data_IF_743154446470
#
_entry.id   IF_743154446470
#
_cell.length_a   1.000
_cell.length_b   1.000
_cell.length_c   1.000
_cell.angle_alpha   90.00
_cell.angle_beta   90.00
_cell.angle_gamma   90.00
#
_symmetry.space_group_name_H-M   'P 1'
#
loop_
_entity.id
_entity.type
_entity.pdbx_description
1 polymer ?
#
# COMPACT_ATOMS: atom_id res chain seq x y z
N UNK A 1 21.52 -21.49 -19.10
CA UNK A 1 20.98 -20.04 -18.31
C UNK A 1 21.97 -19.46 -17.76
N UNK A 2 23.09 -19.50 -17.34
CA UNK A 2 24.03 -19.29 -16.75
C UNK A 2 24.60 -17.83 -17.04
N UNK A 3 24.90 -17.53 -18.30
CA UNK A 3 25.71 -16.53 -19.39
C UNK A 3 24.64 -15.33 -19.36
N UNK A 4 23.03 -16.00 -19.31
CA UNK A 4 22.06 -14.92 -18.99
C UNK A 4 22.08 -13.94 -17.80
N UNK A 5 22.17 -14.36 -17.04
CA UNK A 5 22.11 -14.25 -15.52
C UNK A 5 23.13 -13.27 -15.41
N UNK A 6 24.36 -13.28 -15.77
CA UNK A 6 25.56 -12.33 -15.81
C UNK A 6 25.28 -11.12 -16.37
N UNK A 7 24.27 -10.87 -17.30
CA UNK A 7 24.20 -9.87 -17.86
C UNK A 7 22.87 -9.16 -17.64
N UNK A 8 22.23 -9.49 -16.36
CA UNK A 8 21.07 -9.01 -15.52
C UNK A 8 21.82 -7.87 -14.42
N UNK A 9 20.86 -6.88 -14.01
CA UNK A 9 21.47 -6.04 -13.08
C UNK A 9 19.95 -6.59 -11.57
N UNK A 10 20.91 -6.92 -10.29
CA UNK A 10 19.86 -7.35 -9.43
C UNK A 10 18.97 -6.17 -8.71
N UNK A 11 19.00 -5.07 -9.02
CA UNK A 11 18.73 -3.85 -8.72
C UNK A 11 17.49 -2.95 -9.65
N UNK A 12 18.14 -3.34 -11.17
CA UNK A 12 17.18 -2.39 -11.85
C UNK A 12 17.20 -3.50 -12.93
N UNK A 13 15.64 -3.68 -13.20
CA UNK A 13 15.01 -4.36 -14.02
C UNK A 13 15.69 -3.54 -15.99
N UNK A 14 16.14 -4.70 -17.07
CA UNK A 14 16.90 -4.42 -18.16
C UNK A 14 15.74 -3.45 -18.99
N UNK A 15 14.50 -4.21 -18.73
CA UNK A 15 13.08 -3.50 -19.95
C UNK A 15 11.78 -3.57 -18.70
N UNK A 16 11.33 -2.44 -19.81
CA UNK A 16 9.89 -2.44 -18.40
C UNK A 16 8.94 -1.45 -19.38
N UNK A 17 8.87 -1.88 -20.89
CA UNK A 17 7.72 -1.47 -21.41
C UNK A 17 6.63 -2.08 -21.71
N UNK A 18 6.46 -3.13 -21.00
CA UNK A 18 4.96 -3.66 -21.03
C UNK A 18 4.59 -2.99 -18.99
N UNK A 19 5.16 -2.16 -18.89
CA UNK A 19 4.59 -1.21 -17.44
C UNK A 19 5.05 0.28 -17.37
N UNK A 20 4.15 1.01 -18.64
CA UNK A 20 4.47 2.22 -18.98
C UNK A 20 3.56 2.70 -17.60
N UNK A 21 2.79 2.67 -16.86
CA UNK A 21 1.75 3.46 -15.94
C UNK A 21 1.38 2.24 -14.63
N UNK A 22 1.90 3.15 -13.81
CA UNK A 22 1.41 2.27 -12.31
C UNK A 22 -0.36 1.74 -12.04
N UNK A 23 -0.43 0.74 -11.95
CA UNK A 23 -1.80 0.07 -12.27
C UNK A 23 -2.19 0.64 -10.64
N UNK A 24 -3.52 0.79 -9.78
CA UNK A 24 -4.04 0.78 -8.73
C UNK A 24 -4.58 -0.59 -8.37
N UNK A 25 -4.32 -1.03 -6.94
CA UNK A 25 -5.57 -1.84 -6.57
C UNK A 25 -6.12 -2.00 -4.99
N UNK A 26 -7.86 -2.05 -5.03
CA UNK A 26 -8.11 -1.74 -3.81
C UNK A 26 -7.69 -2.78 -2.60
N UNK A 27 -8.23 -2.80 -1.72
CA UNK A 27 -8.17 -3.40 -0.42
C UNK A 27 -8.73 -3.24 0.48
N UNK A 28 -9.83 -3.90 0.93
CA UNK A 28 -9.86 -5.48 1.17
C UNK A 28 -9.96 -6.23 -0.36
N UNK A 29 -9.37 -7.42 -0.86
CA UNK A 29 -10.04 -8.06 -2.14
C UNK A 29 -11.35 -8.80 -1.64
N UNK A 30 -12.76 -8.09 -2.46
CA UNK A 30 -13.83 -9.24 -2.60
C UNK A 30 -13.61 -10.54 -3.45
N UNK A 31 -14.40 -11.36 -3.29
CA UNK A 31 -14.50 -12.50 -3.78
C UNK A 31 -14.96 -12.43 -5.74
N UNK A 32 -15.66 -11.98 -5.20
CA UNK A 32 -16.36 -11.23 -6.60
C UNK A 32 -15.21 -9.32 -7.19
N UNK A 33 -14.00 -9.92 -7.71
CA UNK A 33 -12.96 -8.91 -8.04
C UNK A 33 -13.37 -7.42 -7.48
N UNK A 34 -14.75 -6.76 -7.76
CA UNK A 34 -14.29 -5.29 -7.35
C UNK A 34 -15.67 -4.86 -6.95
N UNK A 35 -16.55 -5.96 -6.54
CA UNK A 35 -18.14 -5.55 -5.50
C UNK A 35 -17.65 -6.50 -4.50
N UNK A 36 -18.40 -5.19 -3.48
CA UNK A 36 -18.29 -5.72 -1.78
C UNK A 36 -19.73 -5.80 -1.55
N UNK A 37 -20.13 -6.95 -0.73
CA UNK A 37 -21.37 -7.13 -0.30
C UNK A 37 -21.19 -8.02 1.14
N UNK A 38 -21.70 -6.98 1.93
CA UNK A 38 -22.31 -7.17 2.76
C UNK A 38 -23.32 -7.05 3.82
N UNK A 39 -23.43 -7.64 5.33
CA UNK A 39 -24.87 -7.09 5.71
C UNK A 39 -24.27 -6.28 6.89
N UNK A 40 -24.38 -4.86 7.68
CA UNK A 40 -24.48 -4.48 8.53
C UNK A 40 -25.06 -4.87 9.76
N UNK A 41 -26.24 -5.98 9.83
CA UNK A 41 -26.81 -6.24 10.60
C UNK A 41 -26.34 -7.57 11.20
N UNK A 42 -25.08 -8.57 10.38
CA UNK A 42 -24.47 -9.65 10.53
C UNK A 42 -22.76 -9.11 10.33
N UNK A 43 -22.35 -9.29 12.02
CA UNK A 43 -20.56 -9.42 11.64
C UNK A 43 -20.38 -10.22 11.49
N UNK A 44 -20.83 -11.08 10.80
CA UNK A 44 -19.55 -12.39 10.29
C UNK A 44 -19.72 -12.40 8.96
N UNK A 45 -20.37 -11.56 8.24
CA UNK A 45 -20.61 -11.06 6.60
C UNK A 45 -19.37 -10.52 6.80
N UNK A 46 -18.80 -9.58 7.40
CA UNK A 46 -17.66 -8.63 7.09
C UNK A 46 -16.77 -8.44 7.84
N UNK A 47 -16.73 -9.56 8.69
CA UNK A 47 -15.07 -10.29 9.59
C UNK A 47 -14.35 -10.32 8.54
N UNK A 48 -13.71 -11.22 7.66
CA UNK A 48 -13.11 -11.22 6.93
C UNK A 48 -12.49 -9.99 6.39
N UNK A 49 -13.14 -9.21 5.75
CA UNK A 49 -12.77 -7.70 5.30
C UNK A 49 -11.89 -7.55 6.80
N UNK A 50 -12.14 -7.20 7.86
CA UNK A 50 -11.51 -6.53 8.89
C UNK A 50 -10.62 -7.30 9.00
N UNK A 51 -10.20 -7.87 9.37
CA UNK A 51 -9.35 -9.19 9.19
C UNK A 51 -8.08 -9.20 8.15
N UNK A 52 -8.31 -8.73 7.38
CA UNK A 52 -7.74 -8.42 6.09
C UNK A 52 -6.87 -7.33 6.34
N UNK A 53 -7.82 -6.37 6.17
CA UNK A 53 -7.26 -4.70 6.99
C UNK A 53 -6.53 -5.06 8.02
N UNK A 54 -6.47 -5.78 9.09
CA UNK A 54 -5.53 -5.68 10.25
C UNK A 54 -3.88 -6.38 9.70
N UNK A 55 -4.27 -7.22 9.06
CA UNK A 55 -3.21 -7.61 8.67
C UNK A 55 -2.57 -6.90 7.65
N UNK A 56 -2.98 -6.93 6.59
CA UNK A 56 -2.50 -5.53 5.85
C UNK A 56 -1.97 -3.88 6.37
N UNK A 57 -2.16 -3.58 7.46
CA UNK A 57 -1.95 -2.78 8.32
C UNK A 57 -0.71 -2.79 9.59
N UNK A 58 -0.78 -4.61 9.59
CA UNK A 58 -0.11 -4.87 10.66
C UNK A 58 1.76 -4.46 10.37
N UNK A 59 2.23 -4.31 8.85
CA UNK A 59 3.80 -3.87 8.84
C UNK A 59 3.40 -2.43 8.62
N UNK A 60 2.98 -1.69 8.87
CA UNK A 60 3.04 -0.03 9.19
C UNK A 60 2.82 0.26 10.57
N UNK A 61 2.80 -0.08 11.42
CA UNK A 61 2.74 -0.28 12.70
C UNK A 61 3.98 0.49 13.28
N UNK A 62 4.04 1.30 14.32
CA UNK A 62 5.57 1.98 14.33
C UNK A 62 6.27 1.21 14.86
N UNK A 63 6.08 -0.09 15.35
CA UNK A 63 7.10 -1.12 15.87
C UNK A 63 7.84 -1.70 14.73
N UNK A 64 6.91 -2.01 13.62
CA UNK A 64 7.73 -2.42 12.38
C UNK A 64 8.29 -1.88 11.44
N UNK A 65 7.96 -0.48 11.66
CA UNK A 65 8.68 0.88 11.43
C UNK A 65 9.73 1.19 11.58
N UNK A 66 10.22 0.81 12.47
CA UNK A 66 11.92 1.31 13.53
C UNK A 66 12.73 1.75 12.56
N UNK A 67 13.08 0.66 11.80
CA UNK A 67 14.36 1.06 11.20
C UNK A 67 14.04 1.80 9.89
N UNK A 68 12.96 1.98 9.73
CA UNK A 68 12.44 3.40 8.50
C UNK A 68 13.07 4.32 8.71
N UNK A 69 13.11 5.35 7.48
CA UNK A 69 13.45 6.74 7.89
C UNK A 69 12.42 8.26 7.95
N UNK A 70 12.17 8.89 8.54
CA UNK A 70 11.47 9.98 8.04
C UNK A 70 11.77 10.70 6.96
N UNK A 71 10.82 10.85 5.92
CA UNK A 71 10.78 11.59 4.68
C UNK A 71 10.47 12.54 4.57
N UNK A 72 10.84 13.75 4.13
CA UNK A 72 10.02 15.09 4.08
C UNK A 72 8.69 15.12 2.77
N UNK A 73 7.91 15.61 3.22
CA UNK A 73 6.72 15.43 2.54
C UNK A 73 6.91 16.02 0.91
N UNK A 74 6.62 15.92 -0.35
CA UNK A 74 6.33 16.74 -1.55
C UNK A 74 7.78 16.79 -1.93
N UNK A 75 8.85 15.99 -1.76
CA UNK A 75 10.08 16.40 -2.63
C UNK A 75 10.36 14.55 -2.58
N UNK A 76 11.02 14.49 -3.79
CA UNK A 76 11.65 12.95 -4.03
C UNK A 76 12.52 12.40 -3.34
N UNK A 77 12.36 11.28 -3.17
CA UNK A 77 13.84 10.76 -1.80
C UNK A 77 14.56 10.20 -2.90
N UNK A 78 15.77 11.02 -3.72
CA UNK A 78 16.60 10.39 -4.55
C UNK A 78 17.64 9.74 -3.88
N UNK A 79 17.88 8.31 -3.97
CA UNK A 79 19.00 7.83 -3.35
C UNK A 79 19.93 7.11 -3.73
N UNK A 80 21.23 7.82 -3.82
CA UNK A 80 22.25 6.50 -4.64
C UNK A 80 22.76 5.31 -3.65
N UNK A 81 22.98 4.39 -4.13
CA UNK A 81 23.09 2.97 -3.39
C UNK A 81 24.77 2.67 -3.29
N UNK A 82 25.26 1.56 -2.05
CA UNK A 82 24.49 0.39 -2.36
C UNK A 82 23.64 0.41 -1.64
N UNK A 83 23.07 1.26 -0.19
CA UNK A 83 22.07 1.31 0.86
C UNK A 83 21.31 1.98 0.41
N UNK A 84 20.07 1.41 0.48
CA UNK A 84 18.55 2.24 0.29
C UNK A 84 17.95 2.02 1.23
N UNK A 85 17.31 2.90 1.44
CA UNK A 85 16.52 3.25 3.07
C UNK A 85 15.01 3.67 2.54
N UNK A 86 14.30 3.41 3.13
CA UNK A 86 12.52 3.51 3.14
C UNK A 86 11.86 4.55 3.88
N UNK A 87 11.43 5.01 3.51
CA UNK A 87 10.51 6.43 4.10
C UNK A 87 9.12 5.55 5.04
N UNK A 88 8.68 5.94 6.24
CA UNK A 88 7.99 5.57 7.12
C UNK A 88 6.65 6.12 6.33
N UNK A 89 5.49 5.45 6.61
CA UNK A 89 4.25 5.87 6.68
C UNK A 89 3.22 5.75 7.38
N UNK A 90 2.96 6.94 8.09
CA UNK A 90 2.00 6.86 9.71
C UNK A 90 0.59 6.41 9.26
N UNK A 91 0.35 4.88 10.03
CA UNK A 91 -0.69 4.60 9.96
C UNK A 91 -2.08 6.17 10.53
N UNK A 92 -1.86 7.00 10.85
CA UNK A 92 -2.56 8.07 11.29
C UNK A 92 -3.02 8.88 10.12
N UNK A 93 -1.96 8.90 9.07
CA UNK A 93 -2.71 9.07 7.35
C UNK A 93 -3.99 8.81 6.80
N UNK A 94 -4.36 7.64 7.29
CA UNK A 94 -5.32 7.07 7.19
C UNK A 94 -6.28 7.08 7.70
N UNK A 95 -6.37 8.25 8.83
CA UNK A 95 -7.46 9.15 9.61
C UNK A 95 -8.39 7.81 10.54
N UNK A 96 -9.72 8.02 9.70
CA UNK A 96 -10.99 7.24 10.71
C UNK A 96 -10.38 5.77 9.64
N UNK A 97 -9.98 5.35 8.71
CA UNK A 97 -9.65 3.97 8.37
C UNK A 97 -8.60 3.54 9.00
N UNK A 98 -7.64 4.15 9.96
CA UNK A 98 -6.10 3.83 10.52
C UNK A 98 -6.89 2.74 10.80
N UNK A 99 -7.85 2.09 11.51
CA UNK A 99 -7.97 0.93 12.50
C UNK A 99 -7.83 1.61 14.03
N UNK A 100 -7.24 2.40 14.25
CA UNK A 100 -6.57 3.10 16.02
C UNK A 100 -8.07 3.84 16.29
N UNK A 101 -8.97 3.98 16.11
CA UNK A 101 -10.10 4.83 16.76
C UNK A 101 -11.30 3.89 16.45
N UNK A 102 -11.70 2.86 15.28
CA UNK A 102 -12.33 2.10 14.64
C UNK A 102 -11.95 0.74 14.34
N UNK A 103 -12.06 0.22 15.14
CA UNK A 103 -11.18 -1.91 14.63
C UNK A 103 -12.30 -2.00 13.90
N UNK A 104 -12.97 -2.07 13.44
CA UNK A 104 -14.08 -2.42 12.44
C UNK A 104 -13.97 -1.75 11.11
N UNK A 105 -13.29 -0.67 10.98
CA UNK A 105 -13.02 0.46 10.00
C UNK A 105 -14.08 0.54 8.83
N UNK A 106 -15.10 1.43 9.89
CA UNK A 106 -16.57 1.55 9.58
C UNK A 106 -17.72 0.56 8.76
N UNK A 107 -17.15 -0.32 8.81
CA UNK A 107 -18.11 -1.68 8.41
C UNK A 107 -19.08 -2.04 9.21
N UNK A 108 -19.21 -1.97 10.75
CA UNK A 108 -20.45 -1.66 11.26
C UNK A 108 -21.51 -0.92 11.23
N UNK A 109 -20.79 0.84 10.79
CA UNK A 109 -21.77 1.59 10.57
C UNK A 109 -22.13 1.80 9.19
N UNK A 110 -21.86 1.03 8.50
CA UNK A 110 -22.23 0.75 6.88
C UNK A 110 -21.95 1.62 6.14
N UNK A 111 -20.42 2.30 6.65
CA UNK A 111 -19.23 3.59 5.69
C UNK A 111 -18.11 2.27 5.73
N UNK A 112 -17.80 1.43 5.17
CA UNK A 112 -16.56 0.82 5.04
C UNK A 112 -15.41 1.04 4.47
N UNK A 113 -14.40 1.29 5.04
CA UNK A 113 -12.76 1.77 4.78
C UNK A 113 -12.16 0.38 3.30
N UNK A 114 -12.23 1.15 2.30
CA UNK A 114 -11.67 0.61 1.31
C UNK A 114 -10.28 1.12 0.99
N UNK A 115 -8.99 0.29 1.31
CA UNK A 115 -7.76 1.36 0.73
C UNK A 115 -7.19 1.38 -0.80
N UNK A 116 -6.87 1.99 -0.98
CA UNK A 116 -6.52 2.08 -2.54
C UNK A 116 -4.57 1.76 -2.35
N UNK A 117 -3.99 1.52 -3.12
CA UNK A 117 -2.69 1.06 -3.16
C UNK A 117 -1.82 1.16 -4.21
N UNK A 118 -1.21 1.98 -5.00
CA UNK A 118 -0.63 1.99 -6.12
C UNK A 118 0.79 1.22 -6.71
N UNK A 119 0.86 0.31 -7.47
CA UNK A 119 2.07 -0.54 -7.71
C UNK A 119 3.28 -0.07 -7.87
N UNK A 120 4.22 -0.43 -6.83
CA UNK A 120 5.79 0.34 -6.98
C UNK A 120 6.42 0.01 -8.31
N UNK A 121 7.03 0.68 -8.80
CA UNK A 121 7.63 0.90 -10.20
C UNK A 121 8.78 1.50 -9.77
N UNK A 122 10.17 0.65 -10.19
CA UNK A 122 11.17 1.14 -10.16
C UNK A 122 11.88 2.07 -10.87
N UNK A 123 12.41 3.25 -10.05
CA UNK A 123 12.80 4.47 -10.59
C UNK A 123 11.86 5.36 -11.29
N UNK A 124 10.19 5.03 -11.31
CA UNK A 124 9.28 5.75 -11.68
C UNK A 124 9.36 7.53 -10.59
N UNK A 125 9.10 8.23 -11.10
CA UNK A 125 8.70 9.54 -10.70
C UNK A 125 7.11 9.93 -11.12
N UNK A 126 6.76 10.25 -9.92
CA UNK A 126 5.11 10.82 -10.52
C UNK A 126 5.18 12.57 -11.12
N UNK A 127 4.82 12.97 -11.66
CA UNK A 127 4.32 13.83 -12.45
C UNK A 127 2.89 14.77 -11.41
N UNK A 128 3.64 15.94 -11.14
CA UNK A 128 2.64 16.78 -10.04
C UNK A 128 2.82 16.40 -8.88
N UNK A 129 2.00 17.26 -8.10
CA UNK A 129 1.83 17.41 -6.75
C UNK A 129 0.52 16.76 -5.86
N UNK A 130 1.04 14.99 -5.49
CA UNK A 130 0.13 14.60 -5.24
C UNK A 130 -0.55 15.67 -3.68
N UNK A 131 -2.08 15.46 -4.37
CA UNK A 131 -3.42 16.17 -2.74
C UNK A 131 -4.19 14.80 -2.99
N UNK A 132 -4.74 14.69 -1.64
CA UNK A 132 -6.08 14.49 -1.30
C UNK A 132 -6.73 15.96 -0.53
N UNK A 133 -7.07 16.20 -1.14
CA UNK A 133 -8.68 16.99 -1.15
C UNK A 133 -9.30 16.62 -0.19
#
# INVERSE_FOLDING_TARGET
MWVMLQTLNDEVPKYRDQIPSPGLMVFPKPVTALEYTFSRSDPTSYAGYIEDLKKFLKPYTLEEQKNLTVCPDGALFEQKGPVYVACQFPISLLQACSGMNDPDFGYSQGNPCILVKMNRIIGLKPEGVPRID
#
